data_IF_621988692201
#
_entry.id   IF_621988692201
#
_cell.length_a   1.000
_cell.length_b   1.000
_cell.length_c   1.000
_cell.angle_alpha   90.00
_cell.angle_beta   90.00
_cell.angle_gamma   90.00
#
_symmetry.space_group_name_H-M   'P 1'
#
loop_
_entity.id
_entity.type
_entity.pdbx_description
1 polymer ?
#
# COMPACT_ATOMS: atom_id res chain seq x y z
N UNK A 1 -18.97 -0.14 7.33
CA UNK A 1 -18.77 0.39 6.36
C UNK A 1 -18.04 -0.61 5.32
N UNK A 2 -18.67 -0.48 4.20
CA UNK A 2 -18.43 -1.40 2.67
C UNK A 2 -17.23 -1.63 2.67
N UNK A 3 -16.18 -1.13 2.62
CA UNK A 3 -14.95 -1.14 2.20
C UNK A 3 -14.58 -2.16 3.23
N UNK A 4 -14.79 -1.87 4.91
CA UNK A 4 -14.31 -2.61 6.03
C UNK A 4 -14.85 -4.18 5.95
N UNK A 5 -16.20 -4.24 5.49
CA UNK A 5 -16.48 -5.47 5.43
C UNK A 5 -16.09 -6.34 4.55
N UNK A 6 -15.68 -5.63 3.04
CA UNK A 6 -14.49 -6.21 2.25
C UNK A 6 -12.91 -6.87 2.57
N UNK A 7 -12.90 -5.61 2.78
CA UNK A 7 -11.17 -6.09 3.67
C UNK A 7 -11.45 -7.35 4.72
N UNK A 8 -11.87 -6.97 5.54
CA UNK A 8 -11.99 -7.78 7.02
C UNK A 8 -12.37 -9.15 6.37
N UNK A 9 -13.49 -9.62 5.14
CA UNK A 9 -13.90 -10.53 4.94
C UNK A 9 -12.94 -11.40 4.23
N UNK A 10 -12.03 -10.89 3.04
CA UNK A 10 -11.18 -11.01 2.00
C UNK A 10 -10.04 -11.94 3.18
N UNK A 11 -9.62 -11.15 3.81
CA UNK A 11 -8.48 -11.75 4.87
C UNK A 11 -8.91 -12.51 5.65
N UNK A 12 -10.15 -12.40 6.49
CA UNK A 12 -10.45 -13.66 7.26
C UNK A 12 -10.98 -14.78 6.77
N UNK A 13 -10.69 -14.84 5.28
CA UNK A 13 -11.16 -16.39 4.02
C UNK A 13 -10.04 -16.52 4.21
N UNK A 14 -8.60 -16.18 4.26
CA UNK A 14 -7.46 -16.54 4.19
C UNK A 14 -6.70 -17.17 5.81
N UNK A 15 -6.53 -18.67 5.64
CA UNK A 15 -6.22 -19.19 6.63
C UNK A 15 -4.40 -18.84 6.85
N UNK A 16 -3.42 -18.08 6.21
CA UNK A 16 -2.47 -17.09 6.49
C UNK A 16 -2.68 -16.51 7.60
N UNK A 17 -1.53 -16.10 7.86
CA UNK A 17 -1.01 -15.18 9.15
C UNK A 17 0.07 -14.24 8.33
N UNK A 18 0.31 -13.12 9.24
CA UNK A 18 1.51 -11.98 8.55
C UNK A 18 1.39 -11.51 7.18
N UNK A 19 -0.43 -11.39 6.51
CA UNK A 19 -0.37 -10.84 5.42
C UNK A 19 0.62 -9.79 4.81
N UNK A 20 1.24 -9.98 3.47
CA UNK A 20 1.76 -8.90 2.69
C UNK A 20 0.48 -7.95 1.80
N UNK A 21 0.67 -6.42 1.59
CA UNK A 21 -0.63 -6.14 0.90
C UNK A 21 -0.43 -5.22 -0.24
N UNK A 22 -0.54 -4.99 -0.77
CA UNK A 22 -1.16 -4.08 -2.16
C UNK A 22 -2.39 -3.04 -2.06
N UNK A 23 -2.09 -2.39 -1.77
CA UNK A 23 -3.11 -1.17 -2.22
C UNK A 23 -2.66 -0.25 -2.99
N UNK A 24 -3.80 -0.47 -4.11
CA UNK A 24 -3.76 0.34 -5.48
C UNK A 24 -4.47 1.70 -5.62
N UNK A 25 -3.91 2.35 -5.91
CA UNK A 25 -4.50 3.79 -5.67
C UNK A 25 -5.46 4.17 -4.06
N UNK A 26 -4.05 3.78 -3.08
CA UNK A 26 -4.43 4.39 -1.91
C UNK A 26 -4.66 5.42 -1.60
N UNK A 27 -4.80 6.47 -2.33
CA UNK A 27 -4.64 7.82 -2.25
C UNK A 27 -4.02 8.40 -0.70
N UNK A 28 -5.19 9.37 -0.03
CA UNK A 28 -4.07 9.24 1.15
C UNK A 28 -4.53 8.45 2.31
N UNK A 29 -4.42 6.85 1.91
CA UNK A 29 -4.52 6.00 2.66
C UNK A 29 -5.62 6.05 3.72
N UNK A 30 -6.89 5.76 3.42
CA UNK A 30 -8.10 6.39 4.22
C UNK A 30 -8.91 4.91 4.41
N UNK A 31 -8.23 3.55 4.03
CA UNK A 31 -8.51 2.31 4.19
C UNK A 31 -7.11 1.56 5.58
N UNK A 32 -6.34 2.99 6.25
CA UNK A 32 -5.47 2.00 6.86
C UNK A 32 -6.12 1.80 8.43
N UNK A 33 -7.08 2.83 8.89
CA UNK A 33 -7.92 1.89 9.94
C UNK A 33 -7.86 0.45 10.10
N UNK A 34 -8.67 0.17 8.63
CA UNK A 34 -9.43 -1.11 8.28
C UNK A 34 -8.10 -2.01 8.45
N UNK A 35 -7.15 -2.00 7.38
CA UNK A 35 -5.69 -2.59 7.19
C UNK A 35 -5.40 -2.85 8.62
N UNK A 36 -5.39 -1.86 9.88
CA UNK A 36 -4.96 -2.22 10.96
C UNK A 36 -6.02 -3.05 11.92
N UNK A 37 -7.17 -3.38 11.81
CA UNK A 37 -8.00 -4.16 12.19
C UNK A 37 -7.87 -5.48 11.35
N UNK A 38 -7.20 -5.75 10.01
CA UNK A 38 -6.78 -6.70 9.90
C UNK A 38 -5.04 -6.82 10.27
N UNK A 39 -4.71 -6.00 10.39
CA UNK A 39 -3.27 -6.59 11.20
C UNK A 39 -3.21 -7.05 12.75
N UNK A 40 -4.06 -6.68 13.30
CA UNK A 40 -4.50 -7.43 14.87
C UNK A 40 -4.85 -8.79 14.63
N UNK A 41 -5.60 -9.09 14.21
CA UNK A 41 -6.34 -10.58 13.68
C UNK A 41 -5.54 -11.35 13.06
N UNK A 42 -4.64 -10.75 11.66
CA UNK A 42 -3.76 -11.63 10.76
C UNK A 42 -2.56 -11.02 10.83
N UNK A 43 -2.36 -10.51 11.34
CA UNK A 43 -0.64 -10.07 11.22
C UNK A 43 -0.46 -9.28 9.77
N UNK A 44 0.18 -7.89 9.60
CA UNK A 44 0.54 -7.82 8.21
C UNK A 44 2.30 -7.32 8.05
N UNK A 45 2.86 -8.08 7.82
CA UNK A 45 4.46 -7.86 7.56
C UNK A 45 4.77 -7.05 6.79
N UNK A 46 4.15 -6.95 5.47
CA UNK A 46 4.35 -5.89 4.76
C UNK A 46 3.51 -5.14 4.10
N UNK A 47 2.91 -3.60 3.62
CA UNK A 47 1.80 -2.88 3.38
C UNK A 47 3.08 -2.01 2.39
N UNK A 48 2.62 -1.88 1.16
CA UNK A 48 2.70 -1.10 0.02
C UNK A 48 1.65 -0.93 -0.28
N UNK A 49 1.38 0.66 -0.94
CA UNK A 49 0.58 1.99 -1.18
C UNK A 49 1.11 2.09 -2.08
N UNK A 50 0.44 2.21 -3.31
CA UNK A 50 0.58 3.14 -4.65
C UNK A 50 -0.37 4.18 -4.98
N UNK A 51 0.09 5.42 -5.92
CA UNK A 51 -0.85 6.17 -5.97
C UNK A 51 -0.07 7.24 -7.22
N UNK A 52 -1.47 7.61 -7.80
CA UNK A 52 -0.53 8.90 -9.00
C UNK A 52 -0.38 9.85 -8.08
N UNK A 53 -0.91 10.48 -7.50
CA UNK A 53 -1.01 11.58 -6.64
C UNK A 53 0.49 11.89 -5.35
N UNK A 54 1.09 12.55 -5.58
CA UNK A 54 2.38 12.57 -4.92
C UNK A 54 1.81 13.09 -3.52
N UNK A 55 0.86 14.50 -3.35
CA UNK A 55 0.50 15.10 -2.58
C UNK A 55 -0.17 14.10 -1.66
N UNK A 56 -1.49 12.82 -2.19
CA UNK A 56 -2.28 11.94 -1.25
C UNK A 56 -1.28 11.17 -0.39
N UNK A 57 0.21 10.88 -1.36
CA UNK A 57 1.40 10.15 -0.83
C UNK A 57 1.46 10.92 0.82
N UNK A 58 2.27 12.05 0.74
CA UNK A 58 2.76 13.02 1.63
C UNK A 58 1.84 12.80 2.50
N UNK A 59 0.43 13.21 2.56
CA UNK A 59 -0.78 13.06 4.00
C UNK A 59 -1.11 11.66 4.01
N UNK A 60 -0.56 10.41 3.15
CA UNK A 60 -1.05 9.33 3.75
C UNK A 60 0.74 8.95 4.75
N UNK A 61 1.32 9.69 4.23
CA UNK A 61 3.21 9.34 5.83
C UNK A 61 2.58 9.95 7.21
N UNK A 62 1.87 11.11 6.76
CA UNK A 62 1.63 11.93 7.95
C UNK A 62 0.37 11.06 8.63
N UNK A 63 -0.26 10.52 8.17
CA UNK A 63 -1.51 9.81 8.98
C UNK A 63 -0.97 8.12 9.38
N UNK A 64 0.18 7.70 8.87
CA UNK A 64 1.04 6.47 8.77
C UNK A 64 1.07 6.59 10.49
N UNK A 65 2.06 7.83 10.58
CA UNK A 65 2.70 8.08 11.57
C UNK A 65 2.22 8.29 12.89
N UNK A 66 0.59 8.79 13.09
CA UNK A 66 0.01 9.18 13.93
C UNK A 66 -0.51 7.77 14.47
N UNK A 67 -0.21 6.30 14.13
CA UNK A 67 -1.07 4.67 14.02
C UNK A 67 0.58 4.53 14.92
N UNK A 68 1.77 4.74 14.66
CA UNK A 68 3.11 3.56 14.38
C UNK A 68 3.26 3.07 15.93
N UNK A 69 2.84 3.44 16.99
CA UNK A 69 3.20 3.28 18.06
C UNK A 69 2.24 2.38 18.59
N UNK A 70 1.15 1.97 17.48
CA UNK A 70 0.11 0.79 17.70
C UNK A 70 0.99 -0.65 17.20
N UNK A 71 1.09 -1.32 18.49
CA UNK A 71 2.07 -2.93 18.46
C UNK A 71 1.24 -4.11 16.89
N UNK A 72 0.68 -3.89 16.52
CA UNK A 72 -0.02 -4.27 15.19
C UNK A 72 0.19 -3.58 14.22
N UNK A 73 1.31 -2.47 14.35
CA UNK A 73 1.65 -1.62 13.04
C UNK A 73 2.76 -2.53 12.21
N UNK A 74 2.42 -2.69 11.02
CA UNK A 74 3.11 -3.33 10.01
C UNK A 74 4.64 -3.06 9.96
N UNK A 75 5.74 -4.01 9.71
CA UNK A 75 7.18 -3.49 10.07
C UNK A 75 7.35 -3.00 8.91
N UNK A 76 7.30 -3.49 7.70
CA UNK A 76 7.11 -2.56 6.56
C UNK A 76 6.11 -1.93 5.78
N UNK A 77 6.68 -0.92 5.48
CA UNK A 77 5.51 0.11 4.69
C UNK A 77 6.41 0.85 3.21
N UNK A 78 5.79 0.89 2.50
CA UNK A 78 6.31 1.35 1.17
C UNK A 78 5.47 2.29 0.35
N UNK A 79 5.51 3.46 -0.01
CA UNK A 79 4.45 4.22 -0.37
C UNK A 79 5.20 4.39 -2.06
N UNK A 80 4.31 4.01 -2.84
CA UNK A 80 4.97 5.00 -4.42
C UNK A 80 4.14 5.25 -5.47
N UNK A 81 4.61 6.84 -5.91
CA UNK A 81 4.11 7.02 -6.77
C UNK A 81 3.84 6.60 -8.24
N UNK A 82 3.09 6.48 -8.56
CA UNK A 82 2.33 5.69 -9.95
C UNK A 82 1.50 5.48 -10.85
N UNK A 83 1.63 5.86 -11.85
CA UNK A 83 0.31 5.42 -13.10
C UNK A 83 0.37 4.51 -13.18
N UNK A 84 -0.60 3.92 -12.22
CA UNK A 84 -0.64 2.03 -13.03
C UNK A 84 -1.00 1.98 -14.31
N UNK A 85 -1.74 2.66 -15.00
CA UNK A 85 -1.78 2.31 -16.37
C UNK A 85 -0.89 2.86 -17.32
N UNK A 86 0.24 3.14 -16.94
CA UNK A 86 1.50 3.65 -17.90
C UNK A 86 2.60 3.50 -17.15
N UNK A 87 2.64 2.95 -16.01
CA UNK A 87 4.42 2.74 -15.26
C UNK A 87 4.38 1.29 -14.66
N UNK A 88 5.56 0.27 -15.22
CA UNK A 88 6.10 -0.45 -14.43
C UNK A 88 6.22 -0.11 -13.07
N UNK A 89 5.84 -1.03 -11.99
CA UNK A 89 5.76 -0.80 -10.73
C UNK A 89 7.34 -0.88 -10.17
N UNK A 90 7.79 -2.26 -10.91
CA UNK A 90 9.13 -3.48 -10.53
C UNK A 90 10.27 -2.48 -11.80
N UNK A 91 9.98 -1.81 -12.61
CA UNK A 91 11.51 -1.57 -13.49
C UNK A 91 11.29 0.68 -13.15
N UNK A 92 10.31 1.15 -13.66
CA UNK A 92 10.23 2.27 -13.83
C UNK A 92 10.66 3.10 -12.37
N UNK A 93 11.42 3.96 -11.89
CA UNK A 93 11.92 4.81 -10.71
C UNK A 93 10.82 5.97 -11.09
N UNK A 94 10.74 5.87 -9.39
CA UNK A 94 9.27 7.05 -8.86
C UNK A 94 10.31 7.11 -7.47
N UNK A 95 9.55 8.29 -7.51
CA UNK A 95 9.25 8.96 -5.75
C UNK A 95 8.66 7.92 -4.56
N UNK A 96 9.55 7.42 -4.23
CA UNK A 96 8.92 6.32 -2.93
C UNK A 96 8.95 6.50 -1.57
N UNK A 97 8.24 7.05 -0.59
CA UNK A 97 8.83 6.68 0.47
C UNK A 97 8.70 5.35 1.30
N UNK A 98 9.79 5.18 2.12
CA UNK A 98 10.10 3.95 3.00
C UNK A 98 9.73 3.78 4.45
N UNK A 99 8.94 3.40 5.11
CA UNK A 99 8.88 3.29 6.49
C UNK A 99 10.87 2.47 7.12
N UNK A 100 11.26 3.51 7.90
CA UNK A 100 11.88 2.78 8.65
C UNK A 100 11.92 1.60 9.86
N UNK A 101 13.06 1.05 10.22
CA UNK A 101 12.81 0.04 11.53
C UNK A 101 12.95 0.92 13.03
N UNK A 102 12.51 0.14 13.55
CA UNK A 102 12.12 1.20 15.18
C UNK A 102 13.51 1.78 15.57
N UNK A 103 14.36 1.19 15.28
CA UNK A 103 16.15 1.78 16.05
C UNK A 103 16.42 3.17 15.18
N UNK A 104 15.36 3.56 14.27
CA UNK A 104 16.15 4.52 13.27
C UNK A 104 15.26 6.33 14.11
N UNK A 105 16.01 7.11 13.66
CA UNK A 105 15.32 8.64 14.40
C UNK A 105 14.37 9.12 13.48
N UNK A 106 14.13 8.93 12.49
CA UNK A 106 13.39 9.17 11.39
C UNK A 106 12.00 7.84 11.54
N UNK A 107 10.98 7.97 10.56
CA UNK A 107 9.77 7.33 10.53
C UNK A 107 10.40 6.64 9.33
N UNK A 108 10.84 7.41 8.59
CA UNK A 108 10.63 6.62 7.27
C UNK A 108 11.35 8.07 6.10
N UNK A 109 11.96 7.81 4.98
CA UNK A 109 12.61 8.50 3.85
C UNK A 109 12.07 8.49 2.37
N UNK A 110 11.88 9.35 1.98
CA UNK A 110 11.60 9.52 0.82
C UNK A 110 13.05 9.24 -0.42
N UNK A 111 13.22 8.45 -1.38
CA UNK A 111 13.94 7.98 -1.96
C UNK A 111 13.61 7.83 -3.86
N UNK A 112 14.47 7.81 -4.71
CA UNK A 112 14.36 7.76 -5.78
C UNK A 112 14.70 6.00 -6.12
N UNK A 113 13.23 5.28 -6.94
CA UNK A 113 13.62 3.93 -6.63
C UNK A 113 12.05 3.39 -7.32
N UNK A 114 12.30 1.82 -7.76
CA UNK A 114 11.06 1.10 -8.66
C UNK A 114 9.93 1.48 -7.22
N UNK A 115 8.56 1.57 -7.29
CA UNK A 115 7.36 1.06 -6.30
C UNK A 115 7.46 0.11 -5.31
N UNK A 116 8.05 -1.22 -6.33
CA UNK A 116 8.14 -2.51 -5.81
C UNK A 116 9.44 -2.46 -5.22
N UNK A 117 10.41 -2.82 -4.64
CA UNK A 117 11.97 -2.89 -4.24
C UNK A 117 11.48 -4.67 -4.61
N UNK A 118 13.11 -5.34 -4.82
CA UNK A 118 13.72 -6.21 -5.16
C UNK A 118 12.85 -7.82 -4.14
N UNK A 119 12.95 -7.34 -2.87
CA UNK A 119 12.01 -8.01 -1.84
C UNK A 119 10.57 -7.92 -2.33
N UNK A 120 9.81 -7.16 -2.79
CA UNK A 120 8.37 -7.01 -3.03
C UNK A 120 7.97 -7.53 -3.91
N UNK A 121 7.90 -9.03 -3.41
CA UNK A 121 7.46 -10.31 -4.49
C UNK A 121 6.37 -10.64 -4.00
N UNK A 122 5.57 -11.16 -4.23
CA UNK A 122 4.02 -11.84 -3.85
C UNK A 122 3.14 -10.82 -3.00
N UNK A 123 1.76 -11.01 -3.14
CA UNK A 123 0.79 -9.95 -2.31
C UNK A 123 -0.06 -11.22 -1.97
N UNK A 124 -0.74 -11.17 -0.77
CA UNK A 124 -2.13 -12.41 -0.35
C UNK A 124 -3.13 -11.00 -0.50
N UNK A 125 -2.89 -10.31 -0.61
CA UNK A 125 -3.91 -9.28 -0.97
C UNK A 125 -3.86 -8.35 -1.50
N UNK A 126 -4.23 -8.10 -2.77
CA UNK A 126 -4.45 -7.03 -3.52
C UNK A 126 -5.75 -6.00 -3.37
N UNK A 127 -5.86 -4.84 -2.90
CA UNK A 127 -7.03 -3.78 -3.02
C UNK A 127 -6.97 -2.81 -4.08
N UNK A 128 -7.84 -2.76 -4.43
CA UNK A 128 -8.38 -1.39 -5.37
C UNK A 128 -9.66 -0.96 -5.38
N UNK A 129 -9.82 0.32 -4.66
CA UNK A 129 -10.96 0.66 -3.94
C UNK A 129 -11.35 1.45 -4.51
N UNK A 130 -12.60 1.76 -5.62
CA UNK A 130 -13.34 2.87 -6.07
C UNK A 130 -12.63 3.56 -7.04
N UNK A 131 -10.87 2.66 -8.05
CA UNK A 131 -10.13 3.33 -9.06
C UNK A 131 -9.88 2.59 -10.14
N UNK A 132 -10.78 1.22 -10.32
CA UNK A 132 -10.43 0.20 -11.33
C UNK A 132 -11.08 0.71 -12.86
N UNK A 133 -12.07 1.47 -12.44
CA UNK A 133 -12.50 2.48 -14.04
C UNK A 133 -11.63 3.21 -14.43
N UNK A 134 -10.52 3.75 -14.08
CA UNK A 134 -9.62 4.25 -14.87
C UNK A 134 -8.68 3.85 -15.24
N UNK A 135 -8.33 2.55 -15.54
CA UNK A 135 -7.70 1.26 -15.78
C UNK A 135 -8.37 1.28 -17.27
N UNK A 136 -9.50 1.60 -17.25
CA UNK A 136 -10.51 1.25 -18.56
C UNK A 136 -10.72 2.07 -19.28
N UNK A 137 -9.86 3.84 -19.22
CA UNK A 137 -10.23 4.46 -20.23
C UNK A 137 -10.18 4.52 -21.39
N UNK A 138 -8.80 3.76 -21.30
CA UNK A 138 -8.42 3.11 -23.08
C UNK A 138 -7.99 1.90 -22.97
N UNK A 139 -7.61 0.93 -24.07
CA UNK A 139 -7.12 -0.35 -24.36
C UNK A 139 -5.83 -0.02 -23.74
N UNK A 140 -5.16 0.59 -24.34
CA UNK A 140 -3.48 0.61 -23.97
C UNK A 140 -3.46 0.50 -22.08
N UNK A 141 -3.97 1.34 -21.29
CA UNK A 141 -4.40 1.23 -19.60
C UNK A 141 -4.21 0.13 -19.24
N UNK A 142 -5.66 -0.19 -19.83
CA UNK A 142 -6.17 -1.65 -19.67
C UNK A 142 -5.90 -3.15 -20.12
N UNK A 143 -4.30 -2.78 -21.24
CA UNK A 143 -3.46 -3.80 -20.98
C UNK A 143 -1.79 -3.75 -20.34
N UNK A 144 -2.10 -2.65 -20.19
CA UNK A 144 -0.70 -2.01 -19.05
C UNK A 144 -1.22 -2.76 -17.43
N UNK A 145 -2.39 -2.62 -17.15
CA UNK A 145 -2.51 -2.79 -15.49
C UNK A 145 -2.85 -4.47 -15.70
#
# INVERSE_FOLDING_TARGET
>A
CIKGALINGAASSMSLRDLCVLDLACGKCGDWAKWMVVARSKGISRYVGVDIAQGSLVDAVKRLAEGRENSAFPPSIRLGLVNLGAQSMEETPTVVWQSRGAASETFGDWIEAPALGPTDRGFHLASMQFALHYMFQTKERAMHF
#
